data_IF_894478018888
#
_entry.id   IF_894478018888
#
_cell.length_a   1.000
_cell.length_b   1.000
_cell.length_c   1.000
_cell.angle_alpha   90.00
_cell.angle_beta   90.00
_cell.angle_gamma   90.00
#
_symmetry.space_group_name_H-M   'P 1'
#
loop_
_entity.id
_entity.type
_entity.pdbx_description
1 polymer ?
#
# COMPACT_ATOMS: atom_id res chain seq x y z
N UNK A 1 -62.55 25.82 -31.97
CA UNK A 1 -61.36 25.11 -31.05
C UNK A 1 -59.96 25.35 -31.67
N UNK A 2 -58.77 25.60 -31.77
CA UNK A 2 -57.53 25.24 -32.43
C UNK A 2 -56.78 26.42 -33.47
N UNK A 3 -56.92 27.63 -32.49
CA UNK A 3 -56.58 29.18 -33.03
C UNK A 3 -54.67 29.05 -32.28
N UNK A 4 -54.19 28.19 -32.70
CA UNK A 4 -52.13 28.50 -32.42
C UNK A 4 -52.00 28.77 -33.59
N UNK A 5 -50.91 29.83 -33.59
CA UNK A 5 -50.64 30.44 -34.69
C UNK A 5 -49.22 29.66 -35.54
N UNK A 6 -48.94 29.00 -36.84
CA UNK A 6 -48.13 28.17 -37.37
C UNK A 6 -46.62 28.38 -37.33
N UNK A 7 -46.06 29.55 -36.55
CA UNK A 7 -45.00 29.91 -36.43
C UNK A 7 -45.06 29.18 -34.90
N UNK A 8 -45.50 28.78 -34.44
CA UNK A 8 -44.96 27.82 -33.07
C UNK A 8 -44.98 25.72 -33.25
N UNK A 9 -45.17 25.68 -34.75
CA UNK A 9 -44.72 24.64 -35.43
C UNK A 9 -43.40 23.87 -35.76
N UNK A 10 -42.53 25.41 -35.68
CA UNK A 10 -41.45 24.72 -36.25
C UNK A 10 -40.55 25.15 -34.71
N UNK A 11 -41.12 25.67 -33.54
CA UNK A 11 -40.13 24.99 -32.24
C UNK A 11 -40.12 23.81 -31.79
N UNK A 12 -41.28 22.62 -32.31
CA UNK A 12 -41.80 21.27 -31.75
C UNK A 12 -40.72 20.84 -32.13
N UNK A 13 -39.71 20.70 -32.77
CA UNK A 13 -38.02 20.28 -33.31
C UNK A 13 -36.98 20.38 -32.59
N UNK A 14 -37.09 21.74 -32.25
CA UNK A 14 -36.05 22.34 -31.41
C UNK A 14 -35.49 22.00 -30.15
N UNK A 15 -36.84 21.75 -29.13
CA UNK A 15 -36.67 21.56 -27.93
C UNK A 15 -35.95 19.79 -27.97
N UNK A 16 -36.78 18.75 -28.52
CA UNK A 16 -35.89 17.68 -28.66
C UNK A 16 -34.52 17.28 -29.06
N UNK A 17 -34.45 18.60 -30.21
CA UNK A 17 -32.75 18.43 -30.74
C UNK A 17 -31.98 19.17 -29.46
N UNK A 18 -31.96 20.24 -28.51
CA UNK A 18 -31.77 20.95 -28.00
C UNK A 18 -31.44 19.37 -26.63
N UNK A 19 -32.78 18.53 -26.13
CA UNK A 19 -32.55 18.13 -25.38
C UNK A 19 -31.39 16.86 -25.49
N UNK A 20 -31.98 16.17 -26.45
CA UNK A 20 -30.47 15.46 -27.15
C UNK A 20 -28.95 15.78 -26.93
N UNK A 21 -28.84 17.02 -28.02
CA UNK A 21 -27.35 17.74 -27.50
C UNK A 21 -26.95 17.75 -26.17
N UNK A 22 -28.09 18.06 -25.33
CA UNK A 22 -27.66 18.45 -23.76
C UNK A 22 -27.39 16.64 -23.10
N UNK A 23 -28.15 15.99 -23.45
CA UNK A 23 -27.82 14.49 -23.36
C UNK A 23 -26.33 14.15 -23.10
N UNK A 24 -26.34 14.10 -24.62
CA UNK A 24 -25.00 13.69 -25.33
C UNK A 24 -24.16 14.35 -25.02
N UNK A 25 -23.59 15.76 -24.33
CA UNK A 25 -22.69 16.67 -23.51
C UNK A 25 -22.47 16.33 -22.27
N UNK A 26 -23.73 15.70 -21.72
CA UNK A 26 -23.90 14.99 -20.39
C UNK A 26 -23.47 13.89 -19.92
N UNK A 27 -23.42 12.98 -20.95
CA UNK A 27 -23.04 11.56 -21.22
C UNK A 27 -21.26 11.99 -21.96
N UNK A 28 -21.21 12.91 -22.57
CA UNK A 28 -19.61 12.90 -23.10
C UNK A 28 -18.44 13.39 -21.76
N UNK A 29 -19.48 14.25 -20.70
CA UNK A 29 -19.03 15.15 -19.56
C UNK A 29 -18.32 14.07 -18.51
N UNK A 30 -19.50 13.35 -18.29
CA UNK A 30 -19.28 12.10 -17.23
C UNK A 30 -18.82 10.89 -17.74
N UNK A 31 -18.34 10.61 -19.14
CA UNK A 31 -17.37 9.93 -19.96
C UNK A 31 -15.94 10.49 -19.31
N UNK A 32 -15.70 11.50 -19.88
CA UNK A 32 -14.53 12.48 -19.27
C UNK A 32 -13.94 12.51 -18.17
N UNK A 33 -15.22 12.93 -17.16
CA UNK A 33 -14.81 12.65 -16.22
C UNK A 33 -14.31 11.23 -15.26
N UNK A 34 -15.33 10.49 -15.99
CA UNK A 34 -15.08 8.89 -15.14
C UNK A 34 -14.02 8.38 -16.29
N UNK A 35 -13.53 8.88 -17.13
CA UNK A 35 -12.15 8.61 -17.86
C UNK A 35 -10.90 9.38 -17.09
N UNK A 36 -10.94 9.93 -15.98
CA UNK A 36 -9.96 11.26 -15.74
C UNK A 36 -10.42 10.60 -14.19
N UNK A 37 -10.38 9.03 -14.24
CA UNK A 37 -9.43 8.14 -13.35
C UNK A 37 -7.92 8.51 -13.22
N UNK A 38 -7.30 8.38 -12.04
CA UNK A 38 -5.71 8.62 -11.82
C UNK A 38 -5.01 7.32 -12.08
N UNK A 39 -4.31 7.50 -13.51
CA UNK A 39 -4.36 6.52 -14.69
C UNK A 39 -3.59 4.86 -14.40
N UNK A 40 -4.31 4.18 -14.71
CA UNK A 40 -3.83 3.37 -14.94
C UNK A 40 -2.20 2.78 -14.85
N UNK A 41 -1.70 1.93 -13.80
CA UNK A 41 -0.17 1.94 -13.54
C UNK A 41 -0.28 0.88 -14.99
N UNK A 42 0.78 0.98 -15.43
CA UNK A 42 1.31 0.36 -16.69
C UNK A 42 2.02 -0.81 -16.39
N UNK A 43 1.23 -1.96 -16.64
CA UNK A 43 1.44 -3.75 -16.38
C UNK A 43 3.20 -4.05 -15.82
N UNK A 44 3.03 -4.40 -14.77
CA UNK A 44 4.55 -5.23 -14.70
C UNK A 44 5.56 -4.78 -14.02
N UNK A 45 5.62 -3.60 -13.56
CA UNK A 45 6.85 -3.30 -12.90
C UNK A 45 6.62 -2.02 -11.84
N UNK A 46 5.19 -2.43 -11.16
CA UNK A 46 4.99 -1.03 -9.99
C UNK A 46 5.40 -1.44 -8.58
N UNK A 47 5.94 -1.06 -7.88
CA UNK A 47 6.32 -1.31 -6.37
C UNK A 47 5.09 -0.76 -5.48
N UNK A 48 4.26 -0.85 -4.87
CA UNK A 48 3.16 -0.67 -3.61
C UNK A 48 4.09 -0.40 -2.28
N UNK A 49 4.41 0.86 -1.97
CA UNK A 49 4.61 0.94 -0.69
C UNK A 49 3.19 0.84 0.14
N UNK A 50 3.08 0.08 1.40
CA UNK A 50 1.90 -0.11 1.68
C UNK A 50 2.19 -0.15 3.41
N UNK A 51 1.09 0.21 4.29
CA UNK A 51 1.46 0.07 5.95
C UNK A 51 0.78 1.17 6.62
N UNK A 52 1.06 1.21 8.10
CA UNK A 52 0.12 1.92 8.68
C UNK A 52 0.76 3.65 8.66
N UNK A 53 -0.42 4.55 8.96
CA UNK A 53 0.43 5.71 8.95
C UNK A 53 1.42 6.00 9.99
N UNK A 54 2.23 7.17 9.51
CA UNK A 54 3.79 7.40 10.36
C UNK A 54 4.42 5.98 10.38
N UNK A 55 4.66 5.33 9.82
CA UNK A 55 5.23 4.25 9.45
C UNK A 55 6.54 4.41 8.51
N UNK A 56 6.38 5.44 7.96
CA UNK A 56 7.32 6.50 7.22
C UNK A 56 7.86 5.92 5.62
N UNK A 57 6.46 5.76 5.25
CA UNK A 57 6.71 5.43 3.52
C UNK A 57 6.86 6.58 2.72
N UNK A 58 6.28 7.44 2.81
CA UNK A 58 6.42 8.79 2.10
C UNK A 58 8.22 8.96 2.53
N UNK A 59 8.98 9.09 3.52
CA UNK A 59 9.98 9.23 3.83
C UNK A 59 11.13 8.52 3.56
N UNK A 60 10.57 6.58 3.02
CA UNK A 60 11.17 6.24 1.94
C UNK A 60 11.50 6.48 0.98
N UNK A 61 10.03 6.44 0.25
CA UNK A 61 9.44 7.24 -1.33
C UNK A 61 10.52 8.41 -1.30
N UNK A 62 10.59 9.55 -0.77
CA UNK A 62 11.50 10.51 -0.36
C UNK A 62 12.74 10.12 -1.20
N UNK A 63 13.33 9.33 0.03
CA UNK A 63 14.58 9.30 -0.10
C UNK A 63 15.06 8.22 -1.36
N UNK A 64 14.23 7.35 -1.96
CA UNK A 64 14.45 6.82 -3.17
C UNK A 64 14.92 7.67 -4.31
N UNK A 65 13.17 8.52 -4.30
CA UNK A 65 13.22 9.20 -5.56
C UNK A 65 14.31 10.38 -5.36
N UNK A 66 14.91 10.69 -4.60
CA UNK A 66 15.08 12.41 -4.69
C UNK A 66 16.64 11.94 -3.75
N UNK A 67 16.96 10.96 -3.58
CA UNK A 67 18.16 11.08 -2.66
C UNK A 67 18.30 11.74 -1.19
N UNK A 68 17.27 12.41 -0.58
CA UNK A 68 17.44 12.94 0.10
C UNK A 68 16.24 12.91 1.50
N UNK A 69 16.23 12.93 2.56
CA UNK A 69 14.78 13.20 3.55
C UNK A 69 14.23 14.99 3.35
N UNK A 70 13.41 14.69 2.92
CA UNK A 70 12.00 15.79 3.16
C UNK A 70 11.11 15.57 4.00
N UNK A 71 10.97 16.61 5.07
CA UNK A 71 9.82 16.87 6.20
C UNK A 71 8.65 16.43 5.13
N UNK A 72 7.60 15.31 5.47
CA UNK A 72 6.59 14.75 4.75
C UNK A 72 5.38 14.97 5.97
N UNK A 73 4.24 14.98 5.61
CA UNK A 73 3.17 15.23 6.43
C UNK A 73 2.10 13.69 5.64
N UNK A 74 1.23 13.64 6.65
CA UNK A 74 0.44 12.36 5.99
C UNK A 74 -0.32 12.41 4.96
N UNK A 75 -0.05 11.44 3.58
CA UNK A 75 -0.67 11.16 2.24
C UNK A 75 -1.91 11.12 2.14
N UNK A 76 -2.87 12.27 1.44
CA UNK A 76 -3.83 12.40 1.37
C UNK A 76 -4.45 11.73 0.07
N UNK A 77 -3.81 11.30 -1.16
CA UNK A 77 -3.23 11.11 -2.00
C UNK A 77 -2.34 10.17 -2.80
N UNK A 78 -2.49 9.34 -3.03
CA UNK A 78 -1.64 7.90 -3.60
C UNK A 78 -0.52 8.74 -4.95
N UNK A 79 0.65 8.58 -4.36
CA UNK A 79 2.08 9.26 -5.18
C UNK A 79 2.71 8.28 -5.67
N UNK A 80 2.98 8.83 -7.15
CA UNK A 80 3.29 7.36 -8.04
C UNK A 80 4.87 8.45 -8.80
N UNK A 81 5.94 7.51 -8.42
CA UNK A 81 7.02 8.30 -8.83
C UNK A 81 7.95 7.01 -9.54
N UNK A 82 8.80 7.80 -10.83
CA UNK A 82 9.64 6.00 -11.25
C UNK A 82 11.13 6.45 -10.47
N UNK A 83 11.72 5.18 -10.64
CA UNK A 83 12.89 4.92 -9.41
C UNK A 83 12.88 3.92 -10.37
N UNK A 84 15.12 4.34 -10.96
CA UNK A 84 15.63 3.52 -11.69
C UNK A 84 16.89 2.98 -10.63
N UNK A 85 16.94 2.00 -10.06
CA UNK A 85 17.71 1.45 -8.76
C UNK A 85 18.62 1.09 -9.63
N UNK A 86 20.43 1.49 -9.59
CA UNK A 86 21.55 1.88 -10.01
C UNK A 86 21.59 0.03 -10.71
N UNK A 87 22.05 0.07 -11.79
CA UNK A 87 21.90 -1.43 -12.40
C UNK A 87 21.19 -1.89 -13.05
N UNK A 88 19.89 -1.43 -12.59
CA UNK A 88 18.74 -2.27 -13.21
C UNK A 88 18.21 -1.36 -14.57
N UNK A 89 18.08 -2.35 -14.85
CA UNK A 89 17.33 -2.30 -17.03
C UNK A 89 16.52 -1.87 -17.29
N UNK A 90 15.69 -1.53 -16.19
CA UNK A 90 14.14 -1.17 -16.28
C UNK A 90 13.98 -0.18 -15.44
N UNK A 91 12.72 0.78 -15.47
CA UNK A 91 12.65 1.90 -14.23
C UNK A 91 11.53 0.86 -13.37
N UNK A 92 11.52 0.94 -12.24
CA UNK A 92 10.09 0.72 -10.96
C UNK A 92 9.51 1.84 -10.88
N UNK A 93 7.73 1.91 -11.19
CA UNK A 93 7.29 2.96 -10.75
C UNK A 93 6.80 2.08 -9.32
N UNK A 94 7.21 3.20 -8.11
CA UNK A 94 7.22 3.13 -6.60
C UNK A 94 5.46 4.23 -6.63
N UNK A 95 4.78 3.11 -6.01
CA UNK A 95 3.69 4.10 -5.40
C UNK A 95 3.19 4.05 -3.72
N UNK A 96 2.68 5.40 -3.37
CA UNK A 96 2.94 5.34 -1.98
C UNK A 96 1.69 5.55 -1.50
N UNK A 97 1.16 4.20 -1.23
CA UNK A 97 -0.51 4.91 -1.22
C UNK A 97 -0.71 5.11 0.69
N UNK A 98 -1.49 5.49 0.53
CA UNK A 98 -2.25 6.20 1.97
C UNK A 98 -2.57 4.80 3.18
N UNK A 99 -1.95 5.17 3.97
CA UNK A 99 -1.80 4.13 5.45
C UNK A 99 -2.99 4.68 6.41
N UNK A 100 -4.24 5.53 6.35
CA UNK A 100 -5.26 6.10 6.85
C UNK A 100 -6.28 4.64 6.80
N UNK A 101 -6.84 4.66 7.67
CA UNK A 101 -7.98 3.37 7.39
C UNK A 101 -8.91 3.99 6.60
N UNK A 102 -9.51 4.99 6.98
CA UNK A 102 -10.09 5.04 5.23
C UNK A 102 -10.40 5.32 4.01
N UNK A 103 -9.11 5.59 3.38
CA UNK A 103 -8.28 5.52 2.37
C UNK A 103 -7.12 4.48 2.25
N UNK A 104 -6.96 3.38 2.75
CA UNK A 104 -5.90 2.61 2.80
C UNK A 104 -6.76 1.20 1.42
N UNK A 105 -7.47 0.65 1.58
CA UNK A 105 -8.31 0.04 0.46
C UNK A 105 -8.10 0.70 -0.69
N UNK A 106 -7.65 1.25 -1.41
CA UNK A 106 -6.87 2.04 -2.57
C UNK A 106 -5.69 1.17 -3.11
N UNK A 107 -4.86 0.59 -2.35
CA UNK A 107 -4.17 -0.16 -2.45
C UNK A 107 -4.53 -1.23 -3.43
N UNK A 108 -5.74 -2.01 -3.61
CA UNK A 108 -6.48 -3.40 -4.32
C UNK A 108 -6.74 -2.91 -5.80
N UNK A 109 -6.96 -1.34 -6.48
CA UNK A 109 -6.45 -1.18 -7.79
C UNK A 109 -5.35 -1.24 -8.30
N UNK A 110 -4.34 -1.21 -7.40
CA UNK A 110 -2.77 -0.86 -7.57
C UNK A 110 -2.15 -1.64 -7.60
N UNK A 111 -2.69 -2.82 -7.28
CA UNK A 111 -2.35 -4.41 -7.17
C UNK A 111 -2.10 -5.15 -8.45
N UNK A 112 -3.04 -5.09 -9.22
CA UNK A 112 -3.27 -5.61 -10.80
C UNK A 112 -1.94 -4.91 -11.39
N UNK A 113 -0.85 -5.97 -11.28
CA UNK A 113 0.30 -5.58 -12.07
C UNK A 113 1.41 -5.31 -11.28
N UNK A 114 1.28 -5.38 -9.77
CA UNK A 114 2.42 -5.17 -8.74
C UNK A 114 3.50 -6.37 -8.99
N UNK A 115 4.70 -6.07 -9.22
CA UNK A 115 5.66 -6.90 -9.08
C UNK A 115 6.49 -7.23 -7.43
N UNK A 116 6.11 -5.88 -7.18
CA UNK A 116 6.26 -6.24 -5.12
C UNK A 116 5.65 -4.99 -4.50
N UNK A 117 5.54 -5.57 -2.94
CA UNK A 117 4.84 -4.76 -1.87
C UNK A 117 5.97 -4.65 -1.15
N UNK A 118 6.24 -3.47 -0.84
CA UNK A 118 7.08 -3.03 0.61
C UNK A 118 5.90 -2.60 1.68
N UNK A 119 5.86 -3.84 2.46
CA UNK A 119 4.45 -3.47 4.11
C UNK A 119 5.76 -2.50 5.02
N UNK A 120 5.45 -1.22 4.89
CA UNK A 120 6.13 -0.16 5.95
C UNK A 120 5.95 -0.14 7.62
N UNK A 121 6.57 -0.84 8.49
CA UNK A 121 5.98 -1.18 9.59
C UNK A 121 6.93 -0.19 10.79
N UNK A 122 6.84 0.40 12.22
CA UNK A 122 7.47 1.23 12.87
C UNK A 122 7.92 0.32 13.70
N UNK A 123 9.20 -0.24 13.50
CA UNK A 123 9.83 -1.05 14.81
C UNK A 123 9.91 -0.67 16.01
N UNK A 124 9.56 0.55 16.49
CA UNK A 124 9.83 1.15 17.61
C UNK A 124 8.57 1.18 18.30
N UNK A 125 7.06 1.39 17.48
CA UNK A 125 5.79 1.33 18.05
C UNK A 125 5.19 -0.19 18.30
N UNK A 126 5.80 -1.57 17.42
CA UNK A 126 5.07 -2.47 17.25
C UNK A 126 4.65 -3.09 18.01
N UNK A 127 5.30 -2.97 19.35
CA UNK A 127 4.41 -3.62 20.63
C UNK A 127 3.37 -2.86 20.98
N UNK A 128 2.83 -1.91 20.69
CA UNK A 128 1.65 -1.04 21.02
C UNK A 128 0.74 -1.06 20.26
N UNK A 129 1.09 -0.76 18.11
CA UNK A 129 0.19 -1.04 17.65
C UNK A 129 0.27 -2.51 16.34
N UNK A 130 0.72 -3.27 17.19
CA UNK A 130 0.72 -5.02 16.47
C UNK A 130 -0.61 -5.25 15.64
N UNK A 131 -1.30 -4.93 17.14
CA UNK A 131 -3.33 -5.44 16.69
C UNK A 131 -3.70 -4.95 15.69
N UNK A 132 -3.32 -3.56 15.27
CA UNK A 132 -3.94 -2.50 14.13
C UNK A 132 -2.60 -3.04 13.37
N UNK A 133 -1.67 -2.90 12.58
CA UNK A 133 -0.46 -3.07 11.80
C UNK A 133 -0.87 -4.70 11.38
N UNK A 134 -0.83 -5.52 12.00
CA UNK A 134 -1.70 -7.09 11.88
C UNK A 134 -3.10 -7.12 10.95
N UNK A 135 -3.77 -6.16 11.15
CA UNK A 135 -5.15 -6.34 10.51
C UNK A 135 -4.50 -5.48 8.99
N UNK A 136 -4.23 -4.51 8.89
CA UNK A 136 -3.77 -3.99 7.80
C UNK A 136 -3.02 -4.98 6.77
N UNK A 137 -2.35 -5.79 7.40
CA UNK A 137 -1.17 -6.36 6.74
C UNK A 137 -1.72 -7.81 6.61
N UNK A 138 -3.03 -8.22 7.26
CA UNK A 138 -4.14 -9.60 6.83
C UNK A 138 -4.95 -9.02 5.80
N UNK A 139 -5.16 -7.87 5.42
CA UNK A 139 -6.04 -7.40 4.83
C UNK A 139 -5.20 -7.53 3.27
N UNK A 140 -4.20 -7.05 3.53
CA UNK A 140 -2.81 -6.82 2.07
C UNK A 140 -2.93 -8.61 1.68
N UNK A 141 -2.61 -9.36 2.55
CA UNK A 141 -2.51 -10.96 2.05
C UNK A 141 -3.28 -11.41 1.74
N UNK A 142 -4.73 -11.25 2.46
CA UNK A 142 -6.16 -11.62 1.40
C UNK A 142 -6.29 -11.50 0.43
N UNK A 143 -5.94 -9.82 0.33
CA UNK A 143 -6.11 -9.44 -1.01
C UNK A 143 -5.33 -10.12 -2.22
N UNK A 144 -4.25 -10.41 -1.96
CA UNK A 144 -2.55 -10.70 -2.88
C UNK A 144 -3.33 -12.84 -3.06
N UNK A 145 -4.29 -12.77 -2.19
CA UNK A 145 -4.95 -14.77 -2.21
C UNK A 145 -5.85 -14.35 -2.95
N UNK A 146 -6.14 -13.33 -3.07
CA UNK A 146 -7.61 -13.02 -4.03
C UNK A 146 -6.98 -13.16 -5.90
N UNK A 147 -6.40 -12.82 -5.37
CA UNK A 147 -5.82 -12.41 -7.21
C UNK A 147 -6.12 -13.59 -8.46
N UNK A 148 -6.62 -13.12 -9.40
CA UNK A 148 -6.82 -13.88 -10.08
C UNK A 148 -4.98 -15.55 -10.53
N UNK A 149 -5.67 -16.86 -10.85
CA UNK A 149 -4.32 -17.69 -10.91
C UNK A 149 -3.42 -17.26 -12.40
N UNK A 150 -3.74 -16.50 -13.32
CA UNK A 150 -3.39 -16.01 -14.01
C UNK A 150 -1.91 -14.46 -14.05
N UNK A 151 -2.66 -13.96 -12.74
CA UNK A 151 -1.69 -12.84 -12.49
C UNK A 151 -0.36 -13.23 -11.50
N UNK A 152 0.57 -12.61 -11.53
CA UNK A 152 2.32 -12.78 -11.46
C UNK A 152 1.73 -12.15 -9.77
N UNK A 153 1.91 -13.07 -8.99
CA UNK A 153 2.48 -13.21 -7.36
C UNK A 153 3.03 -12.15 -6.84
N UNK A 154 2.78 -10.57 -6.20
CA UNK A 154 3.87 -9.56 -6.00
C UNK A 154 4.82 -10.19 -4.26
N UNK A 155 5.71 -9.90 -4.64
CA UNK A 155 7.49 -10.16 -3.04
C UNK A 155 6.48 -9.83 -2.52
N UNK A 156 6.76 -9.78 -1.39
CA UNK A 156 6.60 -9.05 -0.19
C UNK A 156 7.98 -8.39 0.50
N UNK A 157 8.02 -7.35 1.15
CA UNK A 157 8.80 -6.99 1.92
C UNK A 157 8.42 -6.31 2.91
N UNK A 158 8.10 -7.51 4.21
CA UNK A 158 8.33 -6.48 5.34
C UNK A 158 9.45 -5.91 5.88
N UNK A 159 9.22 -4.40 5.63
CA UNK A 159 10.10 -3.37 6.00
C UNK A 159 10.03 -2.59 7.61
N UNK A 160 10.67 -3.47 8.80
CA UNK A 160 10.99 -2.98 9.93
C UNK A 160 11.83 -1.56 10.15
N UNK A 161 10.88 -0.66 9.90
CA UNK A 161 11.34 0.94 10.13
C UNK A 161 11.61 1.33 11.11
N UNK A 162 12.47 2.66 10.98
CA UNK A 162 13.20 3.35 12.79
C UNK A 162 13.64 2.44 13.66
N UNK A 163 14.60 1.53 12.71
CA UNK A 163 15.30 0.68 13.47
C UNK A 163 16.12 1.55 14.58
N UNK A 164 16.55 2.75 13.99
CA UNK A 164 17.76 3.55 14.65
C UNK A 164 17.33 3.78 16.06
N UNK A 165 15.79 3.72 16.62
CA UNK A 165 14.79 3.80 17.65
C UNK A 165 14.83 2.60 18.53
N UNK A 166 15.34 1.39 17.80
CA UNK A 166 15.40 0.08 18.61
C UNK A 166 16.39 0.09 19.43
N UNK A 167 16.61 -0.09 20.56
CA UNK A 167 17.68 -0.55 21.76
C UNK A 167 18.35 -1.98 21.10
N UNK A 168 19.36 -2.00 20.54
CA UNK A 168 19.63 -3.49 20.87
C UNK A 168 21.22 -3.19 21.50
N UNK A 169 21.44 -4.91 21.90
CA UNK A 169 22.71 -5.25 22.52
C UNK A 169 23.86 -5.16 21.36
N UNK A 170 25.13 -4.65 21.93
CA UNK A 170 26.42 -4.41 21.11
C UNK A 170 26.82 -5.70 20.52
N UNK A 171 26.31 -6.75 20.76
CA UNK A 171 26.62 -7.83 19.95
C UNK A 171 25.51 -8.26 18.16
N UNK A 172 24.29 -7.64 18.18
CA UNK A 172 23.05 -7.86 16.60
C UNK A 172 23.45 -6.57 16.33
N UNK A 173 23.14 -6.77 15.08
CA UNK A 173 22.46 -5.11 14.52
C UNK A 173 20.89 -4.94 14.84
N UNK A 174 21.18 -3.67 14.70
CA UNK A 174 19.72 -3.05 15.46
C UNK A 174 18.43 -3.19 14.32
N UNK A 175 19.11 -2.96 12.78
CA UNK A 175 18.35 -3.91 11.66
C UNK A 175 17.61 -5.17 12.18
N UNK A 176 18.47 -6.03 12.36
CA UNK A 176 17.90 -7.74 12.68
C UNK A 176 17.54 -7.75 13.95
N UNK A 177 17.58 -7.38 14.93
CA UNK A 177 16.83 -6.83 16.13
C UNK A 177 15.13 -6.37 15.91
N UNK A 178 15.41 -5.23 15.01
CA UNK A 178 14.17 -4.49 14.68
C UNK A 178 13.03 -5.59 13.84
N UNK A 179 13.87 -6.00 13.13
CA UNK A 179 13.14 -7.73 11.87
C UNK A 179 12.62 -8.36 12.64
N UNK A 180 13.43 -9.01 14.05
CA UNK A 180 13.13 -10.23 14.18
C UNK A 180 11.50 -9.78 15.42
N UNK A 181 11.91 -8.53 16.02
CA UNK A 181 10.93 -8.08 16.88
C UNK A 181 9.47 -7.57 16.00
N UNK A 182 9.33 -7.29 14.54
CA UNK A 182 8.22 -6.96 14.19
C UNK A 182 8.04 -8.47 13.93
N UNK A 183 8.51 -9.40 13.10
CA UNK A 183 8.77 -10.76 13.13
C UNK A 183 7.26 -11.47 13.92
N UNK A 184 8.09 -11.60 15.30
CA UNK A 184 7.80 -12.69 16.27
C UNK A 184 6.26 -11.61 16.76
N UNK A 185 6.12 -10.55 16.70
CA UNK A 185 4.91 -9.87 17.11
C UNK A 185 3.89 -9.64 15.64
N UNK A 186 4.05 -10.11 14.66
CA UNK A 186 2.98 -9.78 13.79
C UNK A 186 2.65 -11.66 13.40
N UNK A 187 3.59 -12.43 13.88
CA UNK A 187 3.09 -14.10 13.66
C UNK A 187 2.19 -13.99 14.90
N UNK A 188 2.50 -13.35 15.74
CA UNK A 188 1.89 -13.87 16.89
C UNK A 188 0.40 -13.31 17.14
N UNK A 189 0.25 -11.88 16.35
CA UNK A 189 -1.30 -11.32 16.35
C UNK A 189 -2.03 -12.09 14.77
N UNK A 190 -1.47 -12.18 13.81
CA UNK A 190 -2.09 -12.78 12.59
C UNK A 190 -2.76 -14.67 13.30
N UNK A 191 -1.56 -15.23 13.77
CA UNK A 191 -2.13 -16.55 14.52
C UNK A 191 -3.55 -15.83 15.34
N UNK A 192 -3.35 -14.96 16.19
CA UNK A 192 -4.66 -14.94 17.06
C UNK A 192 -5.97 -14.68 16.28
N UNK A 193 -5.72 -13.97 15.02
CA UNK A 193 -6.75 -13.34 13.99
C UNK A 193 -7.09 -14.75 13.46
N UNK A 194 -6.09 -15.38 12.58
CA UNK A 194 -6.46 -16.96 12.28
C UNK A 194 -7.56 -17.77 13.22
N UNK A 195 -7.22 -18.31 14.41
CA UNK A 195 -7.72 -18.82 15.35
C UNK A 195 -9.34 -18.03 15.63
N UNK A 196 -9.25 -16.55 15.48
CA UNK A 196 -10.89 -15.70 16.12
C UNK A 196 -11.42 -16.35 15.05
N UNK A 197 -10.99 -16.19 13.55
CA UNK A 197 -11.63 -16.50 12.52
C UNK A 197 -12.20 -17.98 12.06
N UNK A 198 -11.49 -18.87 12.72
CA UNK A 198 -11.38 -20.39 12.98
C UNK A 198 -13.07 -20.55 14.37
N UNK A 199 -12.59 -20.07 14.76
CA UNK A 199 -13.55 -19.93 16.31
C UNK A 199 -14.91 -18.89 16.03
N UNK A 200 -15.17 -17.98 15.45
CA UNK A 200 -15.76 -17.52 14.89
C UNK A 200 -17.11 -17.85 14.63
N UNK A 201 -17.58 -19.07 14.10
CA UNK A 201 -18.08 -20.05 12.96
C UNK A 201 -19.16 -20.51 14.25
N UNK A 202 -19.10 -20.31 15.41
CA UNK A 202 -20.25 -20.61 16.56
C UNK A 202 -21.21 -19.65 17.42
N UNK A 203 -20.66 -18.76 17.44
CA UNK A 203 -21.14 -17.31 19.03
C UNK A 203 -21.62 -16.05 18.41
N UNK A 204 -23.21 -15.93 18.27
CA UNK A 204 -23.88 -14.63 18.82
C UNK A 204 -23.22 -13.47 17.68
N UNK A 205 -24.58 -12.71 17.03
CA UNK A 205 -25.90 -12.16 17.82
C UNK A 205 -26.14 -10.93 16.95
N UNK A 206 -27.82 -11.53 17.03
CA UNK A 206 -28.31 -10.20 16.85
C UNK A 206 -27.88 -8.55 17.44
N UNK A 207 -27.68 -7.68 16.99
CA UNK A 207 -27.10 -6.41 17.29
C UNK A 207 -27.17 -5.79 16.42
N UNK A 208 -28.41 -4.55 15.96
CA UNK A 208 -28.69 -3.74 15.42
C UNK A 208 -28.22 -2.55 16.03
N UNK A 209 -27.62 -1.98 15.10
CA UNK A 209 -26.46 -0.64 15.60
C UNK A 209 -26.16 -0.20 14.23
N UNK A 210 -26.82 0.38 13.22
CA UNK A 210 -26.60 1.31 12.08
C UNK A 210 -25.82 2.84 12.44
N UNK A 211 -24.45 2.44 12.64
CA UNK A 211 -23.27 3.46 12.60
C UNK A 211 -22.22 2.99 12.64
N UNK A 212 -21.07 2.21 12.26
CA UNK A 212 -20.16 2.12 11.72
C UNK A 212 -19.73 1.28 10.61
N UNK A 213 -19.11 1.86 9.94
CA UNK A 213 -18.73 0.82 8.32
C UNK A 213 -18.10 -0.52 9.22
N UNK A 214 -18.91 -1.83 9.58
CA UNK A 214 -18.52 -2.96 9.44
C UNK A 214 -18.01 -4.00 8.61
N UNK A 215 -16.46 -3.35 8.69
CA UNK A 215 -15.32 -4.19 8.03
C UNK A 215 -15.23 -5.53 8.83
N UNK A 216 -16.82 -6.14 8.01
CA UNK A 216 -16.94 -7.70 8.17
C UNK A 216 -15.67 -8.38 8.28
N UNK A 217 -15.04 -9.58 9.38
CA UNK A 217 -14.32 -9.87 9.94
C UNK A 217 -13.63 -10.75 8.25
N UNK A 218 -12.24 -10.31 8.03
CA UNK A 218 -12.01 -10.49 6.66
C UNK A 218 -11.33 -12.49 7.24
N UNK A 219 -12.31 -13.37 6.23
CA UNK A 219 -12.12 -14.50 5.97
C UNK A 219 -11.53 -15.12 5.36
N UNK A 220 -10.12 -15.82 5.76
CA UNK A 220 -9.08 -16.53 5.18
C UNK A 220 -8.05 -15.53 5.22
N UNK A 221 -7.06 -15.82 3.60
CA UNK A 221 -5.74 -15.40 3.57
C UNK A 221 -4.30 -15.45 4.70
N UNK A 222 -4.84 -16.46 5.47
CA UNK A 222 -4.06 -16.92 6.31
C UNK A 222 -3.39 -18.44 6.24
N UNK A 223 -3.91 -18.73 5.44
CA UNK A 223 -3.79 -20.34 5.01
C UNK A 223 -2.09 -20.55 5.42
N UNK A 224 -1.99 -21.87 6.04
CA UNK A 224 -0.23 -22.29 5.71
C UNK A 224 -0.38 -23.65 5.45
N UNK A 225 1.05 -23.48 4.49
CA UNK A 225 1.53 -24.99 4.59
C UNK A 225 1.90 -26.20 5.44
N UNK A 226 1.20 -27.02 6.31
CA UNK A 226 1.04 -27.77 6.87
C UNK A 226 0.79 -27.54 8.55
N UNK A 227 0.88 -28.48 9.10
CA UNK A 227 0.02 -28.09 10.87
C UNK A 227 1.34 -27.10 11.62
N UNK A 228 0.39 -26.48 12.66
CA UNK A 228 1.08 -25.63 13.22
C UNK A 228 1.04 -24.31 13.65
N UNK A 229 1.09 -23.50 13.92
CA UNK A 229 0.76 -22.02 14.40
C UNK A 229 1.56 -20.93 12.68
N UNK A 230 0.59 -20.06 12.80
CA UNK A 230 1.10 -18.98 12.06
C UNK A 230 2.88 -18.70 11.51
N UNK A 231 3.14 -18.95 10.13
CA UNK A 231 4.68 -18.35 10.47
C UNK A 231 4.62 -17.50 8.60
N UNK A 232 5.42 -16.90 8.25
CA UNK A 232 5.87 -16.09 7.31
C UNK A 232 6.09 -17.07 6.18
N UNK A 233 7.40 -17.78 6.92
CA UNK A 233 7.87 -19.13 5.93
C UNK A 233 6.56 -20.19 5.85
N UNK A 234 5.64 -20.45 6.05
CA UNK A 234 4.54 -21.44 5.77
C UNK A 234 3.71 -20.63 5.18
N UNK A 235 3.40 -19.57 5.12
CA UNK A 235 2.49 -18.67 4.13
C UNK A 235 2.32 -19.21 2.73
N UNK A 236 1.12 -19.88 2.47
CA UNK A 236 1.03 -20.55 0.86
C UNK A 236 0.55 -19.19 -0.04
N UNK A 237 0.48 -17.95 0.42
CA UNK A 237 -0.25 -16.83 -0.28
C UNK A 237 1.08 -16.08 -1.54
N UNK A 238 2.33 -16.47 -0.72
CA UNK A 238 3.54 -16.20 -1.63
C UNK A 238 4.95 -16.15 -0.51
N UNK A 239 5.86 -15.23 -1.39
CA UNK A 239 7.07 -15.18 -0.34
C UNK A 239 7.22 -13.90 0.20
N UNK A 240 7.68 -14.19 1.34
CA UNK A 240 7.42 -12.91 2.35
C UNK A 240 8.78 -12.61 3.33
N UNK A 241 10.09 -11.84 2.63
CA UNK A 241 10.96 -11.22 3.42
C UNK A 241 10.86 -10.13 4.50
N UNK A 242 11.37 -10.49 5.63
CA UNK A 242 11.56 -9.34 6.13
C UNK A 242 13.00 -8.58 6.95
N UNK A 243 13.12 -7.11 6.89
CA UNK A 243 14.44 -6.55 7.02
C UNK A 243 13.85 -5.99 7.47
N UNK A 244 15.13 -5.16 8.45
CA UNK A 244 15.71 -3.83 9.64
C UNK A 244 15.76 -2.50 8.31
N UNK A 245 15.89 -1.47 8.65
CA UNK A 245 16.58 -0.36 8.49
C UNK A 245 15.69 0.88 8.77
N UNK A 246 16.47 1.56 8.67
CA UNK A 246 16.18 3.54 8.90
C UNK A 246 15.92 4.44 7.79
N UNK A 247 15.39 5.80 7.80
CA UNK A 247 15.86 6.64 6.63
C UNK A 247 16.62 7.30 7.54
N UNK A 248 18.06 7.76 6.75
CA UNK A 248 19.01 8.71 7.56
C UNK A 248 18.00 10.28 7.78
N UNK A 249 18.11 11.03 8.41
CA UNK A 249 17.43 11.79 8.72
C UNK A 249 18.43 13.22 7.89
N UNK A 250 19.37 13.33 7.56
CA UNK A 250 20.43 14.04 7.04
C UNK A 250 19.78 14.58 5.54
N UNK A 251 20.02 16.01 5.72
CA UNK A 251 19.59 16.74 4.70
C UNK A 251 20.52 17.03 3.57
N UNK A 252 20.38 17.00 2.47
CA UNK A 252 20.93 16.98 0.78
C UNK A 252 22.16 17.62 1.15
N UNK A 253 22.21 18.84 1.62
CA UNK A 253 23.73 19.28 1.69
C UNK A 253 24.58 18.71 2.33
N UNK A 254 24.21 18.02 4.03
CA UNK A 254 25.23 17.22 4.61
C UNK A 254 25.66 16.09 3.35
N UNK A 255 24.61 15.63 3.09
CA UNK A 255 24.73 14.23 2.06
C UNK A 255 25.93 14.63 0.34
N UNK A 256 25.85 15.74 0.08
CA UNK A 256 26.79 16.17 -0.88
C UNK A 256 28.01 16.46 -0.38
N UNK A 257 27.82 17.10 1.32
CA UNK A 257 29.39 17.22 1.71
C UNK A 257 29.79 16.58 2.23
N UNK A 258 29.51 14.86 2.78
CA UNK A 258 29.89 13.42 2.61
C UNK A 258 30.75 13.31 1.44
N UNK A 259 29.70 13.04 0.60
CA UNK A 259 30.21 12.34 -0.70
C UNK A 259 31.15 13.08 -1.23
N UNK A 260 31.36 14.48 -1.19
CA UNK A 260 32.37 15.41 -1.66
C UNK A 260 33.67 14.80 -0.97
N UNK A 261 33.58 14.36 1.14
CA UNK A 261 34.94 13.66 1.26
C UNK A 261 35.24 12.46 1.02
N UNK A 262 33.97 11.74 0.42
CA UNK A 262 34.32 10.43 -0.57
C UNK A 262 33.94 9.37 1.08
N UNK A 263 33.05 9.54 1.88
CA UNK A 263 32.06 9.20 3.04
C UNK A 263 31.29 8.61 1.76
N UNK A 264 30.88 7.47 1.96
CA UNK A 264 29.90 6.51 1.63
C UNK A 264 28.75 6.62 2.26
N UNK A 265 27.77 7.44 1.97
CA UNK A 265 26.51 8.25 2.74
C UNK A 265 25.59 6.86 2.73
N UNK A 266 25.82 6.01 3.70
CA UNK A 266 25.13 5.02 4.46
C UNK A 266 23.34 5.70 4.53
N UNK A 267 22.56 5.39 3.83
CA UNK A 267 20.90 5.80 4.20
C UNK A 267 20.20 5.34 4.96
N UNK A 268 20.94 3.72 4.87
CA UNK A 268 20.18 3.07 6.46
C UNK A 268 19.01 2.51 5.71
N UNK A 269 18.95 1.93 4.15
CA UNK A 269 18.36 1.57 3.25
C UNK A 269 18.47 0.22 2.84
N UNK A 270 19.93 -0.09 2.86
CA UNK A 270 21.04 -0.78 2.09
C UNK A 270 20.02 -2.44 2.20
N UNK A 271 19.37 -2.83 2.86
CA UNK A 271 18.26 -4.12 3.08
C UNK A 271 17.29 -3.73 1.79
N UNK A 272 16.57 -2.76 1.25
CA UNK A 272 15.69 -2.46 1.12
C UNK A 272 16.36 -2.50 -0.40
N UNK A 273 17.66 -1.64 -0.92
CA UNK A 273 17.97 -2.09 -2.30
C UNK A 273 18.57 -3.10 -2.46
N UNK A 274 18.98 -4.01 -1.57
CA UNK A 274 19.44 -5.27 -2.32
C UNK A 274 18.10 -6.38 -2.28
N UNK A 275 17.02 -5.49 -1.55
CA UNK A 275 15.25 -6.84 -2.08
C UNK A 275 15.38 -6.02 -3.88
N UNK A 276 15.35 -5.14 -3.74
CA UNK A 276 14.55 -4.01 -5.05
C UNK A 276 15.65 -4.54 -6.36
N UNK A 277 16.68 -5.24 -5.61
CA UNK A 277 17.56 -5.69 -6.97
C UNK A 277 17.63 -7.38 -7.10
N UNK A 278 17.11 -7.52 -6.37
CA UNK A 278 16.33 -9.16 -6.19
C UNK A 278 15.19 -9.31 -6.87
N UNK A 279 14.17 -8.64 -7.10
CA UNK A 279 13.24 -8.35 -8.03
C UNK A 279 13.04 -8.56 -9.73
#
# INVERSE_FOLDING_TARGET
MDFLPPALRQSQWLYPALALVVALASILLVTLFRSRTPGKVKSGNSILLLGPSDSGKTAILTRLTYGQFLPTHTSLQTNQTVFTPEGASKPYNLADIPGHPRIRAQFTEALDGAKGIVFVVDSSTIARNGATVAEHLHSVLHAITQLPPSAHTPSILIMANKADLVSASSSSPRETVAAERVRMVLERELEKRRQSSLTGVGVGGLGENDNEADEGAIQGGLETMGDGPFSFAKWEGGEVTIAGGFVDKQTKEKLEAATEKGEVADDGLANLHSWLEGL
#
